data_IF_217843111016
#
_entry.id   IF_217843111016
#
_cell.length_a   1.000
_cell.length_b   1.000
_cell.length_c   1.000
_cell.angle_alpha   90.00
_cell.angle_beta   90.00
_cell.angle_gamma   90.00
#
_symmetry.space_group_name_H-M   'P 1'
#
loop_
_entity.id
_entity.type
_entity.pdbx_description
1 polymer ?
#
# COMPACT_ATOMS: atom_id res chain seq x y z
N UNK A 1 14.47 -5.20 -17.83
CA UNK A 1 14.44 -3.96 -18.38
C UNK A 1 13.17 -3.17 -17.92
N UNK A 2 12.11 -3.67 -19.26
CA UNK A 2 10.74 -3.22 -19.22
C UNK A 2 9.95 -3.13 -17.79
N UNK A 3 10.01 -4.52 -17.13
CA UNK A 3 8.95 -4.56 -15.39
C UNK A 3 10.27 -3.70 -14.81
N UNK A 4 11.17 -3.52 -14.71
CA UNK A 4 11.92 -2.59 -13.47
C UNK A 4 11.27 -1.40 -13.75
N UNK A 5 11.15 -0.77 -14.99
CA UNK A 5 10.95 0.65 -15.15
C UNK A 5 9.53 0.78 -14.90
N UNK A 6 8.41 -0.40 -14.95
CA UNK A 6 6.77 -0.61 -14.66
C UNK A 6 6.81 -0.28 -13.08
N UNK A 7 7.70 -1.38 -12.22
CA UNK A 7 7.70 -1.03 -10.91
C UNK A 7 7.96 0.34 -10.22
N UNK A 8 9.06 0.68 -10.67
CA UNK A 8 9.73 2.45 -10.49
C UNK A 8 8.15 3.32 -11.02
N UNK A 9 7.62 3.13 -11.38
CA UNK A 9 6.43 4.44 -12.04
C UNK A 9 5.20 4.19 -11.41
N UNK A 10 5.26 2.39 -10.94
CA UNK A 10 3.82 2.45 -9.67
C UNK A 10 4.13 2.44 -8.69
N UNK A 11 5.38 2.73 -8.12
CA UNK A 11 5.76 2.60 -6.92
C UNK A 11 5.98 4.32 -6.97
N UNK A 12 6.21 5.66 -7.87
CA UNK A 12 6.03 7.06 -7.70
C UNK A 12 4.44 7.17 -7.55
N UNK A 13 3.76 6.71 -8.38
CA UNK A 13 2.15 6.41 -8.73
C UNK A 13 1.76 6.32 -7.05
N UNK A 14 2.57 5.63 -6.34
CA UNK A 14 1.69 4.94 -4.44
C UNK A 14 2.09 5.59 -3.71
N UNK A 15 3.30 6.09 -3.84
CA UNK A 15 4.01 7.45 -3.19
C UNK A 15 3.11 8.71 -2.97
N UNK A 16 2.63 8.94 -4.10
CA UNK A 16 1.62 10.09 -4.63
C UNK A 16 0.87 10.06 -3.91
N UNK A 17 -0.09 8.99 -3.96
CA UNK A 17 -1.21 8.25 -3.84
C UNK A 17 -1.22 8.46 -1.97
N UNK A 18 -0.64 7.72 -1.39
CA UNK A 18 -0.28 7.80 -0.24
C UNK A 18 -0.15 8.77 0.74
N UNK A 19 1.25 9.40 -0.22
CA UNK A 19 1.25 10.71 0.36
C UNK A 19 0.25 12.04 0.46
N UNK A 20 -0.54 11.69 -0.94
CA UNK A 20 -1.43 13.01 -0.83
C UNK A 20 -2.93 12.48 0.27
N UNK A 21 -2.91 11.28 0.29
CA UNK A 21 -4.39 10.74 1.25
C UNK A 21 -3.68 10.69 2.67
N UNK A 22 -2.48 10.77 3.29
CA UNK A 22 -1.47 11.14 4.39
C UNK A 22 -1.95 11.90 4.84
N UNK A 23 -1.82 13.26 4.09
CA UNK A 23 -1.89 14.85 4.35
C UNK A 23 -2.81 15.45 4.12
N UNK A 24 -4.02 14.41 3.01
CA UNK A 24 -4.91 15.65 3.16
C UNK A 24 -6.29 14.68 3.75
N UNK A 25 -5.89 13.54 4.41
CA UNK A 25 -6.66 12.60 5.59
C UNK A 25 -8.24 12.73 5.10
N UNK A 26 -8.33 12.23 3.63
CA UNK A 26 -9.23 12.04 2.82
C UNK A 26 -8.76 10.66 2.21
N UNK A 27 -9.66 9.85 1.58
CA UNK A 27 -9.36 8.57 1.42
C UNK A 27 -9.51 8.41 -0.26
N UNK A 28 -10.25 9.38 -0.69
CA UNK A 28 -10.51 9.27 -2.32
C UNK A 28 -9.57 8.63 -3.45
N UNK A 29 -8.73 8.75 -2.60
CA UNK A 29 -7.76 7.85 -4.46
C UNK A 29 -7.14 6.67 -3.43
N UNK A 30 -7.49 5.92 -2.29
CA UNK A 30 -7.32 5.04 -1.70
C UNK A 30 -9.01 4.27 -1.65
N UNK A 31 -10.16 4.36 -2.18
CA UNK A 31 -11.23 3.98 -2.23
C UNK A 31 -11.19 2.64 -2.70
N UNK A 32 -10.37 2.19 -4.01
CA UNK A 32 -10.39 0.82 -4.23
C UNK A 32 -9.33 -0.24 -3.48
N UNK A 33 -8.64 0.56 -2.80
CA UNK A 33 -7.71 -0.40 -1.72
C UNK A 33 -9.29 -0.56 -0.76
N UNK A 34 -9.15 -0.10 -0.62
CA UNK A 34 -10.76 -0.08 0.83
C UNK A 34 -11.67 -0.98 0.32
N UNK A 35 -12.13 -0.87 -1.07
CA UNK A 35 -13.26 -2.42 -1.33
C UNK A 35 -12.40 -3.34 -1.35
N UNK A 36 -11.27 -3.06 -1.60
CA UNK A 36 -10.34 -4.62 -1.61
C UNK A 36 -9.93 -5.03 -0.34
N UNK A 37 -9.77 -4.50 0.66
CA UNK A 37 -9.78 -5.05 2.22
C UNK A 37 -11.29 -5.49 2.73
N UNK A 38 -12.24 -4.58 2.19
CA UNK A 38 -14.06 -5.22 2.42
C UNK A 38 -14.22 -6.43 2.23
N UNK A 39 -14.15 -6.39 0.88
CA UNK A 39 -14.30 -8.01 -0.16
C UNK A 39 -13.22 -9.07 0.38
N UNK A 40 -12.25 -8.44 1.21
CA UNK A 40 -11.27 -9.69 1.29
C UNK A 40 -11.31 -10.10 3.01
N UNK A 41 -11.62 -9.13 3.95
CA UNK A 41 -11.95 -9.78 5.44
C UNK A 41 -13.38 -9.11 5.48
N UNK A 42 -15.03 -9.42 5.73
CA UNK A 42 -15.82 -9.36 6.03
C UNK A 42 -16.17 -8.44 7.08
N UNK A 43 -15.03 -8.65 8.19
CA UNK A 43 -15.12 -7.82 9.37
C UNK A 43 -14.70 -6.56 8.79
N UNK A 44 -13.89 -5.71 8.26
CA UNK A 44 -13.45 -4.37 7.81
C UNK A 44 -15.22 -3.71 7.10
N UNK A 45 -15.11 -2.76 7.51
CA UNK A 45 -16.38 -1.82 7.08
C UNK A 45 -16.11 -0.31 7.45
N UNK A 46 -15.47 0.32 6.58
CA UNK A 46 -15.18 1.79 6.14
C UNK A 46 -16.11 2.43 7.24
N UNK A 47 -18.19 2.12 7.31
CA UNK A 47 -19.10 2.72 8.32
C UNK A 47 -18.57 2.69 9.20
N UNK A 48 -17.96 1.72 9.92
CA UNK A 48 -17.85 1.41 11.29
C UNK A 48 -16.29 2.34 11.63
N UNK A 49 -15.33 2.66 10.87
CA UNK A 49 -14.27 3.58 11.49
C UNK A 49 -14.57 4.99 12.06
N UNK A 50 -14.07 4.33 13.73
CA UNK A 50 -14.61 5.11 14.73
C UNK A 50 -13.73 6.52 14.20
N UNK A 51 -12.65 6.93 13.34
CA UNK A 51 -11.44 8.28 13.25
C UNK A 51 -11.10 7.64 11.96
N UNK A 52 -12.17 8.42 11.02
CA UNK A 52 -12.14 8.42 9.62
C UNK A 52 -10.44 9.31 9.15
N UNK A 53 -10.04 10.22 9.91
CA UNK A 53 -8.81 11.06 9.78
C UNK A 53 -7.74 10.45 10.28
N UNK A 54 -7.58 9.54 11.24
CA UNK A 54 -6.30 8.62 11.91
C UNK A 54 -6.02 7.27 10.56
N UNK A 55 -7.47 6.89 9.97
CA UNK A 55 -7.27 6.04 9.52
C UNK A 55 -6.49 6.19 8.22
N UNK A 56 -7.31 7.41 7.63
CA UNK A 56 -7.01 7.94 6.36
C UNK A 56 -5.76 8.21 6.44
N UNK A 57 -4.87 9.02 7.60
CA UNK A 57 -3.70 8.93 7.60
C UNK A 57 -2.63 8.10 7.79
N UNK A 58 -2.86 7.07 8.36
CA UNK A 58 -2.52 5.51 8.74
C UNK A 58 -2.36 4.48 7.53
N UNK A 59 -3.28 4.48 6.52
CA UNK A 59 -3.48 3.73 5.52
C UNK A 59 -2.37 4.63 4.22
N UNK A 60 -2.68 6.32 4.40
CA UNK A 60 -1.23 6.79 3.30
C UNK A 60 -0.44 6.45 3.70
N UNK A 61 -0.10 6.84 5.03
CA UNK A 61 1.27 6.42 5.48
C UNK A 61 1.85 5.06 5.01
N UNK A 62 1.14 3.88 4.87
CA UNK A 62 1.41 2.82 5.12
C UNK A 62 1.85 2.22 3.44
N UNK A 63 0.61 3.48 2.74
CA UNK A 63 0.97 2.74 0.91
C UNK A 63 1.94 3.85 0.60
N UNK A 64 2.14 4.92 1.44
CA UNK A 64 3.38 5.88 1.14
C UNK A 64 4.96 4.85 0.89
N UNK A 65 5.06 4.44 2.11
CA UNK A 65 5.94 2.98 2.17
C UNK A 65 6.26 2.17 1.49
N UNK A 66 4.94 1.54 1.20
CA UNK A 66 4.67 0.35 0.01
C UNK A 66 5.87 0.85 -1.01
N UNK A 67 4.94 2.30 -1.77
CA UNK A 67 5.70 2.98 -3.16
C UNK A 67 6.63 3.33 -2.99
N UNK A 68 7.59 3.27 -1.49
CA UNK A 68 8.77 3.83 -1.38
C UNK A 68 9.81 2.59 -1.25
N UNK A 69 8.82 1.15 -1.01
CA UNK A 69 9.89 0.30 -1.59
C UNK A 69 9.90 -0.04 -2.89
N UNK A 70 8.70 -0.21 -3.38
CA UNK A 70 9.18 -0.43 -4.68
C UNK A 70 9.91 0.35 -5.58
N UNK A 71 10.08 1.78 -5.01
CA UNK A 71 10.90 2.74 -5.94
C UNK A 71 12.49 2.25 -5.67
N UNK A 72 12.85 1.85 -4.45
CA UNK A 72 13.86 1.32 -4.01
C UNK A 72 14.38 -0.11 -4.72
N UNK A 73 13.78 -0.96 -4.73
CA UNK A 73 13.65 -2.46 -5.21
C UNK A 73 13.70 -2.34 -7.15
N UNK A 74 13.08 -1.42 -7.41
CA UNK A 74 13.12 -1.06 -8.60
C UNK A 74 14.51 -0.46 -9.16
N UNK A 75 14.76 0.48 -8.26
CA UNK A 75 16.25 1.07 -8.80
C UNK A 75 17.74 0.50 -8.27
N UNK A 76 17.33 -0.15 -7.34
CA UNK A 76 18.37 -1.58 -6.58
C UNK A 76 18.41 -2.32 -7.77
N UNK A 77 17.47 -2.66 -8.28
CA UNK A 77 17.54 -3.78 -9.75
C UNK A 77 18.02 -3.33 -10.80
N UNK A 78 17.86 -1.99 -10.90
CA UNK A 78 18.21 -1.25 -12.24
C UNK A 78 19.98 -1.26 -11.73
N UNK A 79 20.30 -0.80 -10.77
CA UNK A 79 21.58 -1.00 -10.37
C UNK A 79 22.80 -1.69 -10.31
N UNK A 80 22.29 -2.50 -10.04
CA UNK A 80 23.09 -4.12 -9.64
C UNK A 80 22.30 -5.27 -10.32
N UNK A 81 21.38 -4.47 -11.73
CA UNK A 81 21.48 -5.65 -13.00
C UNK A 81 20.44 -7.25 -12.30
N UNK A 82 20.06 -7.17 -11.44
CA UNK A 82 19.19 -8.09 -10.68
C UNK A 82 18.35 -8.60 -11.49
N UNK A 83 17.94 -10.11 -11.74
CA UNK A 83 17.48 -11.06 -12.27
C UNK A 83 15.76 -10.57 -12.38
N UNK A 84 15.15 -10.54 -13.19
CA UNK A 84 13.18 -10.59 -13.21
C UNK A 84 13.05 -11.34 -12.01
N UNK A 85 13.78 -13.02 -12.21
CA UNK A 85 12.96 -13.85 -11.11
C UNK A 85 13.40 -13.19 -9.57
N UNK A 86 14.18 -12.62 -9.52
CA UNK A 86 14.30 -12.23 -8.13
C UNK A 86 13.83 -10.90 -7.83
N UNK A 87 13.47 -10.00 -8.49
CA UNK A 87 12.73 -9.08 -8.47
C UNK A 87 11.52 -9.32 -8.00
N UNK A 88 10.53 -10.67 -9.16
CA UNK A 88 9.07 -11.22 -8.65
C UNK A 88 9.26 -11.56 -7.14
N UNK A 89 10.51 -12.16 -6.49
CA UNK A 89 9.94 -12.69 -5.25
C UNK A 89 10.07 -11.32 -4.68
N UNK A 90 10.70 -10.59 -4.29
CA UNK A 90 11.05 -9.23 -3.33
C UNK A 90 9.38 -8.79 -3.62
N UNK A 91 8.79 -8.57 -4.56
CA UNK A 91 7.69 -8.19 -4.93
C UNK A 91 6.42 -8.77 -4.32
N UNK A 92 6.51 -10.10 -4.08
CA UNK A 92 5.73 -11.03 -3.47
C UNK A 92 6.13 -11.15 -1.99
N UNK A 93 6.83 -10.74 -1.80
CA UNK A 93 7.28 -10.70 -0.09
C UNK A 93 6.81 -9.10 0.68
N UNK A 94 7.09 -8.28 -0.45
CA UNK A 94 6.26 -6.86 -0.58
C UNK A 94 4.72 -6.77 0.10
N UNK A 95 4.12 -7.22 -1.41
CA UNK A 95 2.88 -7.37 -1.18
C UNK A 95 2.46 -8.36 0.22
N UNK A 96 2.84 -9.20 0.22
CA UNK A 96 2.04 -10.19 1.57
C UNK A 96 2.65 -9.60 2.94
N UNK A 97 3.21 -8.59 3.03
CA UNK A 97 3.78 -7.99 4.39
C UNK A 97 2.78 -7.22 4.28
N UNK A 98 2.67 -6.15 3.65
CA UNK A 98 1.85 -5.38 3.16
C UNK A 98 0.66 -5.29 3.43
N UNK A 99 -0.24 -6.65 2.56
CA UNK A 99 -1.49 -6.99 3.02
C UNK A 99 -1.73 -7.69 4.19
N UNK A 100 -1.15 -8.08 4.77
CA UNK A 100 -0.65 -8.58 6.47
C UNK A 100 -1.54 -7.21 7.31
N UNK A 101 -0.08 -6.32 6.96
CA UNK A 101 -0.28 -5.50 8.20
C UNK A 101 -1.70 -4.43 7.66
N UNK A 102 -1.75 -4.21 6.27
CA UNK A 102 -3.21 -3.33 5.81
C UNK A 102 -4.21 -4.28 6.89
N UNK A 103 -4.67 -5.47 6.76
CA UNK A 103 -5.96 -6.44 7.16
C UNK A 103 -5.53 -5.73 8.84
N UNK A 104 -4.53 -6.56 9.46
CA UNK A 104 -4.48 -6.57 11.07
C UNK A 104 -4.53 -5.17 11.11
N UNK A 105 -4.11 -3.89 10.71
CA UNK A 105 -3.95 -2.54 11.21
C UNK A 105 -5.47 -1.79 11.30
N UNK A 106 -5.89 -2.36 9.68
CA UNK A 106 -7.38 -1.84 9.64
C UNK A 106 -8.51 -2.22 10.58
N UNK A 107 -8.20 -3.49 11.02
CA UNK A 107 -9.21 -4.06 11.99
C UNK A 107 -9.15 -3.11 13.72
N UNK A 108 -8.02 -2.40 13.85
CA UNK A 108 -7.40 -1.60 14.93
C UNK A 108 -8.46 -0.17 15.00
N UNK A 109 -8.82 0.08 13.80
CA UNK A 109 -9.49 1.25 13.57
C UNK A 109 -11.30 1.30 13.79
N UNK A 110 -11.62 -0.49 13.68
CA UNK A 110 -13.03 -0.32 13.81
C UNK A 110 -13.56 -0.96 15.51
N UNK A 111 -14.82 -0.31 15.57
CA UNK A 111 -15.45 -0.83 16.75
C UNK A 111 -15.73 -2.09 17.05
N UNK A 112 -15.38 -2.82 18.26
CA UNK A 112 -15.40 -4.08 18.38
C UNK A 112 -17.10 -4.16 19.06
N UNK A 113 -18.48 -4.22 18.03
CA UNK A 113 -19.79 -4.40 18.45
C UNK A 113 -19.52 -5.14 19.58
#
# INVERSE_FOLDING_TARGET
MVLKYFILIWGIIEVLMGGYVAIRKKLSFLEGVMESIYYIDNKFDISKVKDIKNFSRWIGETVLIEGGLYIFLASASIYFELSNFIVLIFIAIIEVFFFKTIIRGALNFIEEA
#
